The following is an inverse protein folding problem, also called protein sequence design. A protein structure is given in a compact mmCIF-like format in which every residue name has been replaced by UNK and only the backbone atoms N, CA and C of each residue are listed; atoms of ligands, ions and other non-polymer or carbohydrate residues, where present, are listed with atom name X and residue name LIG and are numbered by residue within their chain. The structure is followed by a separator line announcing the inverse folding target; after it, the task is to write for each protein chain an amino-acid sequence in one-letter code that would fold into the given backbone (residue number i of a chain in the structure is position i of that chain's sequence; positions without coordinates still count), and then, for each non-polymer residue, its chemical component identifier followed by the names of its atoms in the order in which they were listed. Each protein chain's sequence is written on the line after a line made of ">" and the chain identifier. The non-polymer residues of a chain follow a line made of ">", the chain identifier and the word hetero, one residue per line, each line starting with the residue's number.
data_IF_175839107208
#
_entry.id   IF_175839107208
#
_cell.length_a   1.000
_cell.length_b   1.000
_cell.length_c   1.000
_cell.angle_alpha   90.00
_cell.angle_beta   90.00
_cell.angle_gamma   90.00
#
_symmetry.space_group_name_H-M   'P 1'
#
loop_
_entity.id
_entity.type
_entity.pdbx_description
1 polymer ?
#
# COMPACT_ATOMS: atom_id res chain seq x y z
N UNK A 1 16.79 11.05 -7.76
CA UNK A 1 17.26 9.45 -7.83
C UNK A 1 16.57 9.04 -6.82
N UNK A 2 15.79 7.91 -7.69
CA UNK A 2 14.80 6.48 -6.90
C UNK A 2 15.57 5.83 -6.50
N UNK A 3 15.74 5.41 -4.92
CA UNK A 3 16.02 4.02 -4.39
C UNK A 3 15.35 3.33 -4.34
N UNK A 4 15.19 1.92 -5.30
CA UNK A 4 14.33 0.75 -5.54
C UNK A 4 14.42 -0.30 -4.67
N UNK A 5 13.61 0.36 -3.22
CA UNK A 5 13.68 -0.65 -2.51
C UNK A 5 12.74 -2.03 -2.73
N UNK A 6 13.32 -2.77 -2.94
CA UNK A 6 12.80 -4.08 -3.29
C UNK A 6 12.54 -4.66 -2.29
N UNK A 7 10.84 -4.16 -1.29
CA UNK A 7 10.87 -5.51 -0.43
C UNK A 7 10.24 -6.56 -0.94
N UNK A 8 11.35 -7.52 -1.30
CA UNK A 8 10.92 -8.78 -1.55
C UNK A 8 10.38 -9.66 0.05
N UNK A 9 9.27 -9.48 0.15
CA UNK A 9 8.04 -10.12 1.14
C UNK A 9 8.47 -11.75 0.89
N UNK A 10 9.16 -12.59 1.82
CA UNK A 10 9.16 -13.76 1.67
C UNK A 10 8.40 -14.45 2.17
N UNK A 11 7.55 -15.02 1.09
CA UNK A 11 6.36 -16.06 1.22
C UNK A 11 6.50 -16.49 2.30
N UNK A 12 5.63 -16.82 3.53
CA UNK A 12 5.40 -17.61 4.70
C UNK A 12 4.94 -18.93 4.12
N UNK A 13 5.07 -20.07 3.68
CA UNK A 13 5.22 -21.23 4.03
C UNK A 13 6.59 -22.17 3.47
N UNK A 14 7.02 -22.23 4.46
CA UNK A 14 8.30 -23.46 4.20
C UNK A 14 8.95 -24.00 5.57
N UNK A 15 7.97 -25.12 6.42
CA UNK A 15 8.59 -26.07 7.01
C UNK A 15 9.92 -25.36 8.27
N UNK A 16 9.84 -24.91 9.30
CA UNK A 16 10.92 -24.58 10.19
C UNK A 16 11.98 -25.71 10.37
N UNK A 17 12.95 -25.28 9.83
CA UNK A 17 14.62 -25.63 10.03
C UNK A 17 15.44 -25.10 10.00
N UNK A 18 15.47 -23.77 9.00
CA UNK A 18 17.04 -23.31 8.62
C UNK A 18 16.83 -22.00 9.74
N UNK A 19 18.16 -21.86 10.33
CA UNK A 19 18.65 -20.22 11.26
C UNK A 19 18.24 -18.85 10.55
N UNK A 20 18.42 -18.67 11.15
CA UNK A 20 18.18 -16.87 10.68
C UNK A 20 19.78 -16.65 9.41
N UNK A 21 20.70 -17.08 10.29
CA UNK A 21 21.88 -16.70 9.53
C UNK A 21 21.95 -18.20 7.91
N UNK A 22 21.24 -18.81 8.37
CA UNK A 22 20.91 -19.41 6.51
C UNK A 22 20.16 -19.09 5.61
N UNK A 23 19.05 -18.33 6.36
CA UNK A 23 18.07 -17.57 5.28
C UNK A 23 18.84 -16.26 4.81
N UNK A 24 20.04 -15.03 6.00
CA UNK A 24 20.98 -14.63 5.19
C UNK A 24 21.29 -14.80 4.10
N UNK A 25 22.42 -15.91 4.28
CA UNK A 25 23.03 -16.55 3.47
C UNK A 25 22.68 -17.39 2.01
N UNK A 26 21.48 -17.53 2.15
CA UNK A 26 20.92 -18.15 0.97
C UNK A 26 20.61 -16.84 0.33
N UNK A 27 19.98 -15.93 0.67
CA UNK A 27 19.64 -14.50 -0.21
C UNK A 27 20.82 -14.12 -1.02
N UNK A 28 22.14 -14.11 -0.11
CA UNK A 28 23.49 -13.23 -0.49
C UNK A 28 23.99 -14.12 -1.65
N UNK A 29 23.52 -15.48 -1.81
CA UNK A 29 24.22 -15.98 -2.48
C UNK A 29 23.20 -16.01 -4.15
N UNK A 30 22.30 -16.03 -3.84
CA UNK A 30 20.99 -15.67 -4.81
C UNK A 30 21.07 -14.43 -5.52
N UNK A 31 20.94 -13.49 -4.73
CA UNK A 31 21.51 -12.01 -5.50
C UNK A 31 23.10 -12.20 -6.09
N UNK A 32 24.05 -12.20 -5.54
CA UNK A 32 25.43 -12.65 -6.18
C UNK A 32 24.96 -13.38 -7.07
N UNK A 33 24.44 -14.59 -7.48
CA UNK A 33 23.92 -15.16 -8.66
C UNK A 33 23.72 -14.05 -10.16
N UNK A 34 22.65 -13.89 -9.18
CA UNK A 34 21.69 -13.41 -10.14
C UNK A 34 22.23 -11.55 -10.60
N UNK A 35 23.24 -11.17 -9.91
CA UNK A 35 24.24 -10.15 -10.63
C UNK A 35 25.64 -10.73 -11.34
N UNK A 36 25.22 -11.86 -11.53
CA UNK A 36 26.69 -12.72 -12.64
C UNK A 36 27.55 -12.60 -12.27
N UNK A 37 28.24 -12.49 -10.75
CA UNK A 37 29.40 -12.40 -9.50
C UNK A 37 29.71 -13.49 -9.42
N UNK A 38 31.02 -14.11 -9.09
CA UNK A 38 31.53 -15.19 -8.57
C UNK A 38 31.85 -15.14 -7.23
N UNK A 39 32.27 -15.76 -6.23
CA UNK A 39 32.35 -15.70 -4.97
C UNK A 39 33.60 -14.90 -4.81
N UNK A 40 35.44 -15.28 -5.61
CA UNK A 40 36.19 -14.18 -5.69
C UNK A 40 35.92 -13.11 -6.18
N UNK A 41 34.77 -12.81 -7.36
CA UNK A 41 35.09 -11.38 -7.32
C UNK A 41 33.71 -10.52 -6.49
N UNK A 42 33.07 -10.99 -5.87
CA UNK A 42 32.52 -10.29 -4.44
C UNK A 42 33.65 -10.15 -3.34
N UNK A 43 34.28 -11.54 -3.05
CA UNK A 43 35.51 -11.49 -1.93
C UNK A 43 36.06 -9.80 -2.25
N UNK A 44 36.50 -10.01 -3.85
CA UNK A 44 37.56 -8.62 -4.32
C UNK A 44 36.90 -7.76 -3.93
N UNK A 45 35.32 -7.34 -4.47
CA UNK A 45 34.85 -5.86 -4.35
C UNK A 45 34.71 -5.54 -2.86
N UNK A 46 34.67 -6.46 -2.13
CA UNK A 46 34.31 -6.10 -0.57
C UNK A 46 35.73 -5.90 0.06
N UNK A 47 36.68 -5.99 -0.34
CA UNK A 47 37.80 -6.54 0.44
C UNK A 47 37.92 -7.90 1.48
N UNK A 48 37.51 -9.09 1.33
CA UNK A 48 36.91 -9.93 1.72
C UNK A 48 37.99 -11.05 1.26
N UNK A 49 38.41 -12.21 2.29
CA UNK A 49 38.96 -13.33 1.44
C UNK A 49 37.34 -14.15 0.85
N UNK A 50 37.60 -14.89 0.03
CA UNK A 50 36.59 -15.68 -0.64
C UNK A 50 35.89 -16.87 0.34
N UNK A 51 37.45 -17.21 1.60
CA UNK A 51 36.66 -18.42 2.47
C UNK A 51 35.23 -17.32 3.24
N UNK A 52 35.77 -16.58 3.50
CA UNK A 52 34.74 -15.40 4.47
C UNK A 52 33.21 -15.21 3.88
N UNK A 53 33.31 -15.08 2.33
CA UNK A 53 32.51 -14.64 1.51
C UNK A 53 31.40 -16.55 1.50
N UNK A 54 32.63 -17.09 1.33
CA UNK A 54 31.66 -18.41 1.10
C UNK A 54 31.20 -18.75 2.71
N UNK A 55 31.88 -18.38 3.69
CA UNK A 55 31.18 -18.85 4.63
C UNK A 55 29.90 -18.01 5.31
N UNK A 56 29.72 -16.97 4.76
CA UNK A 56 28.43 -15.63 4.50
C UNK A 56 27.33 -16.50 4.05
N UNK A 57 27.78 -17.30 3.07
CA UNK A 57 26.65 -18.08 1.70
C UNK A 57 26.40 -19.07 2.80
N UNK A 58 27.04 -20.13 3.08
CA UNK A 58 26.53 -20.96 4.05
C UNK A 58 26.46 -20.42 5.29
N UNK A 59 25.25 -19.35 5.71
CA UNK A 59 24.91 -18.92 7.09
C UNK A 59 25.88 -19.46 8.08
N UNK A 60 27.22 -19.40 8.01
CA UNK A 60 28.16 -20.03 9.14
C UNK A 60 28.39 -18.42 9.94
N UNK A 61 28.41 -17.98 11.61
CA UNK A 61 28.76 -16.76 12.03
C UNK A 61 29.98 -16.43 11.67
N UNK A 62 29.41 -14.56 11.38
CA UNK A 62 30.45 -13.71 10.75
C UNK A 62 30.49 -12.89 11.45
N UNK A 63 31.65 -11.29 11.35
CA UNK A 63 31.06 -10.09 11.63
C UNK A 63 29.82 -9.44 11.54
N UNK A 64 29.38 -8.82 11.79
CA UNK A 64 28.29 -7.96 11.42
C UNK A 64 28.80 -7.00 10.66
N UNK A 65 30.17 -6.77 10.64
CA UNK A 65 31.11 -5.58 9.41
C UNK A 65 31.20 -6.69 8.28
N UNK A 66 31.49 -8.03 7.97
CA UNK A 66 31.63 -7.97 6.78
C UNK A 66 30.40 -8.27 6.48
N UNK A 67 29.45 -9.43 7.29
CA UNK A 67 28.18 -9.42 6.57
C UNK A 67 27.62 -7.54 5.58
N UNK A 68 27.77 -6.51 6.41
CA UNK A 68 27.31 -5.47 6.03
C UNK A 68 28.02 -4.93 4.60
N UNK A 69 29.65 -5.12 4.76
CA UNK A 69 30.20 -4.85 3.28
C UNK A 69 29.57 -5.80 1.98
N UNK A 70 29.31 -7.12 2.44
CA UNK A 70 28.80 -7.76 1.14
C UNK A 70 27.21 -7.56 0.98
N UNK A 71 26.32 -7.17 2.10
CA UNK A 71 25.27 -6.62 1.59
C UNK A 71 25.37 -5.50 0.76
N UNK A 72 25.76 -4.41 0.98
CA UNK A 72 26.27 -3.19 0.45
C UNK A 72 26.66 -3.07 -0.48
N UNK A 73 27.70 -4.00 -0.90
CA UNK A 73 28.26 -4.47 -2.45
C UNK A 73 27.25 -5.13 -3.20
N UNK A 74 26.27 -5.81 -2.74
CA UNK A 74 25.19 -6.62 -3.55
C UNK A 74 23.99 -5.09 -3.83
N UNK A 75 24.31 -4.24 -3.05
CA UNK A 75 22.85 -3.24 -2.97
C UNK A 75 22.03 -3.52 -1.95
N UNK A 76 22.17 -4.49 -0.99
CA UNK A 76 20.76 -4.94 0.08
C UNK A 76 20.64 -4.18 1.31
N UNK A 77 20.33 -4.44 2.43
CA UNK A 77 20.10 -3.51 3.40
C UNK A 77 19.62 -4.50 4.57
N UNK A 78 20.29 -4.53 5.48
CA UNK A 78 19.95 -5.53 7.02
C UNK A 78 18.72 -4.57 7.35
N UNK A 79 17.34 -4.90 7.59
CA UNK A 79 16.65 -3.97 8.35
C UNK A 79 15.92 -5.17 9.59
N UNK A 80 16.36 -4.48 10.87
CA UNK A 80 15.33 -5.52 12.34
C UNK A 80 14.48 -4.63 12.16
N UNK A 81 13.54 -5.72 12.27
CA UNK A 81 11.82 -5.01 12.23
C UNK A 81 12.12 -5.92 13.98
N UNK A 82 11.01 -4.64 15.16
CA UNK A 82 10.46 -5.69 16.11
C UNK A 82 9.11 -6.62 15.82
N UNK A 83 8.98 -7.46 16.29
CA UNK A 83 7.91 -8.69 15.85
C UNK A 83 6.35 -7.72 15.93
N UNK A 84 6.27 -6.95 16.25
CA UNK A 84 5.15 -6.25 16.21
C UNK A 84 4.76 -5.37 15.06
N UNK A 85 6.23 -4.64 14.75
CA UNK A 85 6.23 -4.08 13.64
C UNK A 85 5.39 -4.69 12.10
N UNK A 86 5.92 -5.47 11.92
CA UNK A 86 5.25 -6.59 10.43
C UNK A 86 4.03 -6.69 10.23
N UNK A 87 3.16 -6.77 11.52
CA UNK A 87 1.70 -6.54 12.11
C UNK A 87 1.13 -5.52 11.67
N UNK A 88 1.82 -4.49 12.07
CA UNK A 88 1.54 -2.95 12.41
C UNK A 88 1.85 -2.32 10.53
N UNK A 89 1.87 -3.18 9.41
CA UNK A 89 1.77 -2.85 7.87
C UNK A 89 0.28 -3.51 7.67
N UNK A 90 -0.68 -3.99 7.92
CA UNK A 90 -1.79 -4.38 7.83
C UNK A 90 -2.74 -3.30 8.96
N UNK A 91 -2.46 -2.05 8.85
CA UNK A 91 -4.31 -1.65 9.47
C UNK A 91 -4.58 -1.66 8.20
N UNK A 92 -5.81 -2.55 8.35
CA UNK A 92 -7.11 -2.58 7.78
C UNK A 92 -7.35 -0.98 8.03
N UNK A 93 -7.43 -0.14 6.54
CA UNK A 93 -8.41 0.68 6.23
C UNK A 93 -9.84 0.47 7.92
N UNK A 94 -9.81 1.05 8.52
CA UNK A 94 -11.24 1.51 9.40
C UNK A 94 -12.51 1.70 8.13
N UNK A 95 -12.79 0.59 7.53
CA UNK A 95 -13.67 0.77 6.56
C UNK A 95 -14.59 -0.15 7.27
N UNK A 96 -15.77 0.68 7.56
CA UNK A 96 -16.95 -0.10 7.69
C UNK A 96 -17.20 -1.16 6.93
N UNK A 97 -18.07 -2.25 7.58
CA UNK A 97 -18.14 -3.57 6.29
C UNK A 97 -19.07 -3.37 5.81
N UNK A 98 -19.80 -3.41 5.03
CA UNK A 98 -20.77 -3.26 4.15
C UNK A 98 -22.31 -3.64 4.96
N UNK A 99 -21.71 -4.43 6.14
CA UNK A 99 -22.85 -4.86 7.29
C UNK A 99 -22.70 -3.31 8.35
N UNK A 100 -21.81 -3.07 8.23
CA UNK A 100 -21.63 -1.90 9.37
C UNK A 100 -21.85 -0.12 8.96
N UNK A 101 -21.84 -0.63 7.36
CA UNK A 101 -22.41 0.92 7.08
C UNK A 101 -24.23 0.67 6.63
N UNK A 102 -24.63 -0.58 6.50
CA UNK A 102 -26.32 -0.89 6.75
C UNK A 102 -26.57 -0.79 8.04
N UNK A 103 -25.89 -0.68 9.28
CA UNK A 103 -26.09 -0.55 10.69
C UNK A 103 -26.31 0.43 10.62
N UNK A 104 -25.53 1.85 10.13
CA UNK A 104 -25.31 3.35 10.24
C UNK A 104 -26.27 3.90 9.70
N UNK A 105 -26.64 3.02 7.87
CA UNK A 105 -27.69 3.95 7.75
C UNK A 105 -29.55 3.46 8.07
N UNK A 106 -29.41 2.24 8.97
CA UNK A 106 -30.29 2.13 9.96
C UNK A 106 -30.74 3.17 11.19
N UNK A 107 -29.39 3.42 11.75
CA UNK A 107 -29.68 4.10 13.04
C UNK A 107 -29.68 5.55 12.41
N UNK A 108 -29.22 5.58 10.84
CA UNK A 108 -29.43 7.25 10.74
C UNK A 108 -31.06 7.56 10.25
N UNK A 109 -31.95 6.46 9.74
CA UNK A 109 -33.25 6.13 9.15
C UNK A 109 -34.05 5.84 10.30
N UNK A 110 -33.19 5.86 11.76
CA UNK A 110 -34.54 5.49 12.82
C UNK A 110 -34.47 7.57 13.66
N UNK A 111 -32.90 7.46 13.21
CA UNK A 111 -32.80 8.87 14.05
C UNK A 111 -33.44 10.16 12.84
N UNK A 112 -33.71 9.97 11.77
CA UNK A 112 -34.06 10.74 10.62
C UNK A 112 -35.38 11.31 10.46
N UNK A 113 -36.62 10.80 11.80
CA UNK A 113 -37.90 10.87 11.71
C UNK A 113 -38.41 12.05 11.19
N UNK A 114 -37.93 13.41 11.02
CA UNK A 114 -37.75 14.62 10.59
C UNK A 114 -37.49 15.05 9.94
N UNK A 115 -36.28 14.90 8.71
CA UNK A 115 -35.86 15.78 8.22
C UNK A 115 -35.25 15.35 6.49
N UNK A 116 -36.22 14.72 5.63
CA UNK A 116 -36.19 14.72 4.53
C UNK A 116 -37.82 15.46 3.74
N UNK A 117 -38.21 16.56 3.96
CA UNK A 117 -39.72 17.05 3.03
C UNK A 117 -39.76 18.47 2.38
N UNK A 118 -38.43 19.12 2.44
CA UNK A 118 -37.93 20.32 1.89
C UNK A 118 -37.83 20.33 0.13
N UNK A 119 -36.85 19.26 -0.47
CA UNK A 119 -36.00 19.31 -1.79
C UNK A 119 -37.22 18.41 -2.43
N UNK A 120 -37.87 17.34 -2.20
CA UNK A 120 -39.09 17.21 -3.10
C UNK A 120 -40.07 18.07 -3.41
N UNK A 121 -41.15 18.84 -2.50
CA UNK A 121 -41.70 20.03 -2.58
C UNK A 121 -41.21 21.25 -3.55
N UNK A 122 -39.79 21.37 -3.88
CA UNK A 122 -39.44 22.57 -4.46
C UNK A 122 -38.62 22.38 -5.67
N UNK A 123 -38.83 20.84 -6.48
CA UNK A 123 -38.48 20.26 -7.19
C UNK A 123 -39.92 19.90 -8.36
N UNK A 124 -40.80 19.41 -7.42
CA UNK A 124 -41.83 19.36 -8.62
C UNK A 124 -42.59 20.35 -9.13
N UNK A 125 -42.36 21.49 -9.16
CA UNK A 125 -42.77 22.10 -9.83
C UNK A 125 -41.66 23.15 -11.07
N UNK A 126 -40.91 21.98 -12.01
CA UNK A 126 -40.36 22.59 -13.04
C UNK A 126 -41.32 23.19 -14.29
N UNK A 127 -41.35 24.44 -13.97
CA UNK A 127 -42.09 25.83 -15.18
C UNK A 127 -42.16 24.56 -16.95
N UNK A 128 -42.66 24.30 -17.51
CA UNK A 128 -42.59 23.76 -18.85
C UNK A 128 -42.13 25.28 -20.00
N UNK A 129 -41.68 24.74 -20.78
CA UNK A 129 -40.86 25.89 -21.87
C UNK A 129 -42.49 26.20 -22.51
N UNK A 130 -43.74 25.77 -22.32
CA UNK A 130 -44.86 25.98 -22.62
C UNK A 130 -45.31 27.37 -21.95
N UNK A 131 -45.17 27.17 -20.52
CA UNK A 131 -45.68 28.04 -19.47
C UNK A 131 -44.88 29.33 -19.52
N UNK A 132 -43.55 29.29 -19.92
CA UNK A 132 -42.46 30.69 -19.95
C UNK A 132 -43.25 31.47 -21.49
N UNK A 133 -43.68 29.90 -22.65
CA UNK A 133 -44.06 30.71 -24.03
C UNK A 133 -45.15 32.06 -23.87
N UNK A 134 -46.60 31.45 -22.74
CA UNK A 134 -47.18 32.29 -22.54
C UNK A 134 -47.78 33.23 -21.48
N UNK A 135 -46.72 33.57 -20.89
CA UNK A 135 -46.54 35.20 -20.15
C UNK A 135 -46.12 36.34 -21.41
N UNK A 136 -45.67 36.56 -22.48
CA UNK A 136 -44.76 36.81 -23.24
C UNK A 136 -46.06 37.70 -23.55
N UNK A 137 -47.15 37.32 -24.37
CA UNK A 137 -48.15 37.75 -25.12
C UNK A 137 -49.55 38.59 -24.23
N UNK A 138 -49.01 38.07 -22.98
CA UNK A 138 -49.84 39.44 -22.09
C UNK A 138 -49.95 40.60 -21.76
N UNK A 139 -48.42 41.04 -21.58
CA UNK A 139 -48.22 42.28 -21.71
C UNK A 139 -47.70 43.14 -23.00
N UNK A 140 -48.60 43.03 -23.49
CA UNK A 140 -48.59 44.28 -25.05
C UNK A 140 -50.29 44.71 -25.64
N UNK A 141 -51.16 43.50 -25.12
CA UNK A 141 -52.21 44.61 -24.96
C UNK A 141 -53.32 44.99 -23.73
N UNK A 142 -53.80 46.57 -23.95
CA UNK A 142 -54.46 47.34 -23.42
C UNK A 142 -54.09 48.10 -22.62
N UNK A 143 -53.56 49.45 -22.92
CA UNK A 143 -53.26 50.37 -22.20
C UNK A 143 -53.94 51.63 -23.56
N UNK A 144 -55.22 51.96 -23.02
CA UNK A 144 -56.00 52.70 -23.62
C UNK A 144 -57.38 52.98 -23.30
N UNK A 145 -57.95 53.95 -22.46
CA UNK A 145 -59.51 54.76 -22.04
C UNK A 145 -60.29 54.34 -22.05
#
# INVERSE_FOLDING_TARGET
>A
MRVRIEFLTFSENCVSTMSMMQKIGSQVRRTRMTAGLSQTSLAQMTNLSRPTVAAIEAGRSTTTGALDRVLAALGLRLALAGRQALASQTKPLDRPTIKDLMRFERLRRAEAGDAIPTLTRALARRPTIKDLMLGERKRRGGNGE
#
